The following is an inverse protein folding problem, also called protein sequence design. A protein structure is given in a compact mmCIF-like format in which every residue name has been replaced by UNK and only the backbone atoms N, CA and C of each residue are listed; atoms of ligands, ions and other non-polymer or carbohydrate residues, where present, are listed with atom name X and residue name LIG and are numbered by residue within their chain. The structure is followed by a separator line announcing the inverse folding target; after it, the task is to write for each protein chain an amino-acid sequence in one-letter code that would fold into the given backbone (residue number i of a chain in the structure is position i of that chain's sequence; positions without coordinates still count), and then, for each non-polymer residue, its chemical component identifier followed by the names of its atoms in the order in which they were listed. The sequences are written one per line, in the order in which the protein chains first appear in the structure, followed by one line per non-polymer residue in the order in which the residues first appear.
data_IF_469817911384
#
_entry.id   IF_469817911384
#
_cell.length_a   1.000
_cell.length_b   1.000
_cell.length_c   1.000
_cell.angle_alpha   90.00
_cell.angle_beta   90.00
_cell.angle_gamma   90.00
#
_symmetry.space_group_name_H-M   'P 1'
#
loop_
_entity.id
_entity.type
_entity.pdbx_description
1 polymer ?
#
# COMPACT_ATOMS: atom_id res chain seq x y z
N UNK A 1 -2.88 -19.13 -28.23
CA UNK A 1 -3.10 -17.81 -28.47
C UNK A 1 -2.57 -17.91 -29.99
N UNK A 2 -3.39 -16.62 -30.38
CA UNK A 2 -3.00 -16.23 -32.05
C UNK A 2 -2.00 -15.14 -32.29
N UNK A 3 -1.80 -14.78 -31.03
CA UNK A 3 0.03 -13.45 -31.32
C UNK A 3 0.69 -13.86 -30.54
N UNK A 4 2.09 -13.50 -31.23
CA UNK A 4 3.06 -13.46 -30.63
C UNK A 4 3.52 -13.17 -29.38
N UNK A 5 4.01 -13.67 -27.82
CA UNK A 5 3.94 -13.27 -26.70
C UNK A 5 4.97 -12.17 -27.25
N UNK A 6 4.75 -11.25 -26.21
CA UNK A 6 5.98 -9.67 -26.46
C UNK A 6 6.96 -10.13 -25.48
N UNK A 7 8.12 -10.07 -25.97
CA UNK A 7 9.34 -10.56 -25.13
C UNK A 7 9.79 -9.45 -24.24
N UNK A 8 9.02 -9.96 -22.73
CA UNK A 8 9.63 -8.70 -21.52
C UNK A 8 10.93 -8.40 -21.74
N UNK A 9 11.70 -9.07 -22.28
CA UNK A 9 13.16 -8.80 -22.21
C UNK A 9 13.70 -7.76 -23.08
N UNK A 10 12.72 -6.88 -23.82
CA UNK A 10 12.95 -5.56 -24.87
C UNK A 10 12.67 -4.42 -24.24
N UNK A 11 12.12 -5.12 -22.93
CA UNK A 11 11.48 -3.48 -21.97
C UNK A 11 12.92 -2.88 -21.78
N UNK A 12 13.02 -1.61 -22.49
CA UNK A 12 13.88 -0.52 -21.86
C UNK A 12 13.25 -0.25 -20.47
N UNK A 13 13.46 -0.72 -19.30
CA UNK A 13 13.17 -0.43 -17.42
C UNK A 13 14.00 0.92 -17.04
N UNK A 14 13.64 1.41 -17.09
CA UNK A 14 14.93 2.83 -16.49
C UNK A 14 14.53 2.75 -14.45
N UNK A 15 15.94 3.73 -14.56
CA UNK A 15 15.88 4.13 -12.86
C UNK A 15 14.56 5.01 -12.62
N UNK A 16 13.79 4.84 -11.66
CA UNK A 16 13.10 5.38 -10.63
C UNK A 16 13.52 7.01 -10.65
N UNK A 17 14.97 7.13 -10.21
CA UNK A 17 15.53 8.66 -10.38
C UNK A 17 15.09 9.47 -11.35
N UNK A 18 15.04 8.75 -12.95
CA UNK A 18 14.70 9.33 -14.03
C UNK A 18 13.08 9.94 -14.61
N UNK A 19 12.77 9.64 -13.40
CA UNK A 19 10.86 10.00 -13.81
C UNK A 19 10.61 11.00 -13.42
N UNK A 20 9.76 11.96 -13.98
CA UNK A 20 9.53 13.51 -13.38
C UNK A 20 8.06 12.76 -12.29
N UNK A 21 8.32 13.17 -10.98
CA UNK A 21 7.48 13.12 -10.25
C UNK A 21 6.35 13.99 -10.10
N UNK A 22 5.22 14.00 -9.45
CA UNK A 22 4.24 15.06 -9.38
C UNK A 22 3.95 15.32 -8.33
N UNK A 23 3.95 15.03 -7.33
CA UNK A 23 3.40 15.00 -5.85
C UNK A 23 4.60 14.35 -4.59
N UNK A 24 4.81 15.30 -3.79
CA UNK A 24 6.06 15.00 -2.77
C UNK A 24 5.56 15.16 -1.15
N UNK A 25 6.03 14.56 -0.82
CA UNK A 25 4.70 13.95 0.63
C UNK A 25 5.68 15.37 1.78
N UNK A 26 6.69 16.08 1.53
CA UNK A 26 7.01 17.15 2.71
C UNK A 26 5.87 18.40 2.18
N UNK A 27 5.30 18.14 0.79
CA UNK A 27 4.47 19.50 0.64
C UNK A 27 3.41 19.03 0.31
N UNK A 28 2.73 18.24 -0.10
CA UNK A 28 1.45 17.94 -0.40
C UNK A 28 0.35 17.09 0.68
N UNK A 29 1.00 16.34 1.46
CA UNK A 29 0.56 15.84 2.51
C UNK A 29 -0.41 16.64 3.49
N UNK A 30 -1.74 15.72 3.52
CA UNK A 30 -2.71 16.81 4.31
C UNK A 30 -2.36 16.51 5.79
N UNK A 31 -2.13 17.53 6.53
CA UNK A 31 -2.10 16.98 7.46
C UNK A 31 -3.12 17.09 8.64
N UNK A 32 -2.34 15.90 9.50
CA UNK A 32 -3.42 15.67 10.65
C UNK A 32 -4.45 16.61 11.51
N UNK A 33 -4.00 17.01 11.59
CA UNK A 33 -4.30 18.73 12.28
C UNK A 33 -5.37 19.64 11.47
N UNK A 34 -5.21 19.47 10.45
CA UNK A 34 -6.01 20.49 9.08
C UNK A 34 -7.48 20.16 9.77
N UNK A 35 -8.49 21.19 9.57
CA UNK A 35 -9.65 21.24 10.37
C UNK A 35 -10.37 20.50 8.08
N UNK A 36 -10.56 19.60 8.49
CA UNK A 36 -11.53 18.88 7.07
C UNK A 36 -12.67 20.19 7.15
N UNK A 37 -12.89 20.28 5.81
CA UNK A 37 -14.26 20.96 4.79
C UNK A 37 -15.42 20.55 5.08
N UNK A 38 -15.85 20.76 5.41
CA UNK A 38 -17.51 20.03 5.69
C UNK A 38 -18.81 20.89 5.09
N UNK A 39 -18.90 20.15 4.24
CA UNK A 39 -19.36 20.37 2.69
C UNK A 39 -20.96 20.96 3.60
N UNK A 40 -21.66 21.15 2.86
CA UNK A 40 -23.61 21.11 3.02
C UNK A 40 -24.63 20.56 2.56
N UNK A 41 -25.73 20.74 3.07
CA UNK A 41 -27.01 19.72 2.32
C UNK A 41 -26.62 18.11 2.75
N UNK A 42 -26.96 17.74 1.33
CA UNK A 42 -27.28 16.37 1.65
C UNK A 42 -25.46 15.98 1.59
N UNK A 43 -24.61 16.03 1.16
CA UNK A 43 -23.09 15.78 1.67
C UNK A 43 -23.02 15.48 2.85
N UNK A 44 -23.34 17.08 4.15
CA UNK A 44 -22.98 16.78 5.29
C UNK A 44 -24.17 15.86 6.00
N UNK A 45 -25.08 15.37 5.52
CA UNK A 45 -25.93 14.51 5.92
C UNK A 45 -25.29 12.76 6.19
N UNK A 46 -24.64 12.93 4.66
CA UNK A 46 -24.14 11.60 4.75
C UNK A 46 -22.77 11.02 5.57
N UNK A 47 -22.30 12.51 5.62
CA UNK A 47 -21.02 12.44 6.24
C UNK A 47 -20.92 12.07 7.66
N UNK A 48 -22.07 13.04 8.44
CA UNK A 48 -22.57 12.30 9.76
C UNK A 48 -23.24 11.45 10.19
N UNK A 49 -23.97 10.95 9.03
CA UNK A 49 -24.65 8.90 9.00
C UNK A 49 -23.51 8.05 9.27
N UNK A 50 -22.37 8.53 8.26
CA UNK A 50 -20.96 7.85 8.28
C UNK A 50 -20.71 7.52 9.88
N UNK A 51 -20.33 8.47 10.32
CA UNK A 51 -19.55 8.83 11.38
C UNK A 51 -20.18 8.51 12.51
N UNK A 52 -21.86 8.22 12.39
CA UNK A 52 -22.55 7.93 13.88
C UNK A 52 -22.32 6.32 13.70
N UNK A 53 -22.34 6.05 12.15
CA UNK A 53 -21.92 4.72 11.91
C UNK A 53 -20.87 3.45 12.19
N UNK A 54 -19.64 4.84 12.17
CA UNK A 54 -18.35 3.94 12.42
C UNK A 54 -18.29 4.27 13.73
N UNK A 55 -18.98 5.48 15.01
CA UNK A 55 -18.89 5.22 15.98
C UNK A 55 -19.81 3.80 16.81
N UNK A 56 -21.00 3.80 16.04
CA UNK A 56 -21.88 2.29 16.39
C UNK A 56 -21.06 1.43 16.48
N UNK A 57 -20.16 0.99 15.00
CA UNK A 57 -19.54 0.03 14.96
C UNK A 57 -18.46 -0.66 15.63
N UNK A 58 -17.53 0.73 16.21
CA UNK A 58 -16.89 0.55 17.33
C UNK A 58 -17.47 0.44 18.80
N UNK A 59 -18.50 0.57 19.01
CA UNK A 59 -18.64 0.21 20.26
C UNK A 59 -19.54 -0.80 20.47
N UNK A 60 -20.18 -1.66 19.48
CA UNK A 60 -20.39 -3.19 19.21
C UNK A 60 -18.80 -3.99 18.99
N UNK A 61 -17.44 -3.20 19.11
CA UNK A 61 -16.54 -3.83 18.70
C UNK A 61 -16.21 -4.96 17.39
N UNK A 62 -17.29 -4.03 16.53
CA UNK A 62 -17.05 -4.42 14.83
C UNK A 62 -15.98 -4.21 14.30
N UNK A 63 -15.28 -4.73 13.04
CA UNK A 63 -14.35 -4.48 12.20
C UNK A 63 -14.85 -3.02 11.81
N UNK A 64 -13.76 -1.74 11.08
CA UNK A 64 -14.49 -0.80 10.56
C UNK A 64 -13.42 -0.79 8.83
N UNK A 65 -13.78 -1.48 8.19
CA UNK A 65 -12.75 -1.34 6.82
C UNK A 65 -13.28 0.14 5.77
N UNK A 66 -12.18 0.51 5.52
CA UNK A 66 -11.80 1.36 4.71
C UNK A 66 -11.60 1.22 3.05
N UNK A 67 -12.49 1.30 2.08
CA UNK A 67 -11.66 0.94 0.94
C UNK A 67 -11.81 1.90 0.21
N UNK A 68 -10.71 2.52 -0.54
CA UNK A 68 -10.05 3.62 -1.08
C UNK A 68 -9.49 3.33 -2.28
N UNK A 69 -9.76 4.33 -3.32
CA UNK A 69 -8.51 3.87 -4.27
C UNK A 69 -7.25 4.33 -4.31
N UNK A 70 -6.45 4.03 -5.01
CA UNK A 70 -4.87 4.62 -4.79
C UNK A 70 -5.13 6.69 -4.58
N UNK A 71 -5.30 7.18 -5.55
CA UNK A 71 -5.70 8.90 -5.03
C UNK A 71 -5.83 9.13 -3.47
N UNK A 72 -5.94 8.80 -2.97
CA UNK A 72 -6.41 8.89 -1.33
C UNK A 72 -5.01 8.69 -0.82
N UNK A 73 -4.01 7.70 -1.24
CA UNK A 73 -2.63 7.85 -0.78
C UNK A 73 -1.82 8.59 -1.69
N UNK A 74 -1.61 8.97 -2.90
CA UNK A 74 -1.30 10.19 -4.33
C UNK A 74 -1.71 11.22 -3.30
N UNK A 75 -2.93 11.59 -3.16
CA UNK A 75 -3.31 13.22 -2.56
C UNK A 75 -2.56 13.39 -1.27
N UNK A 76 -1.83 12.52 -0.43
CA UNK A 76 -1.50 12.99 0.87
C UNK A 76 -2.14 12.77 2.20
N UNK A 77 -3.59 11.72 1.66
CA UNK A 77 -4.34 11.11 3.09
C UNK A 77 -3.04 10.25 3.80
N UNK A 78 -2.30 9.81 3.37
CA UNK A 78 -1.59 8.85 4.56
C UNK A 78 -1.22 9.20 5.95
N UNK A 79 -1.27 10.68 6.38
CA UNK A 79 -1.21 10.61 7.86
C UNK A 79 -2.42 10.53 8.85
N UNK A 80 -3.68 11.06 7.83
CA UNK A 80 -4.61 11.13 8.15
C UNK A 80 -5.37 9.47 8.38
N UNK A 81 -4.78 8.61 7.37
CA UNK A 81 -5.10 7.32 7.38
C UNK A 81 -4.79 6.81 8.36
N UNK A 82 -3.61 6.68 8.56
CA UNK A 82 -2.47 6.45 9.84
C UNK A 82 -3.30 6.93 10.94
N UNK A 83 -3.44 7.77 11.49
CA UNK A 83 -3.99 8.31 12.39
C UNK A 83 -5.62 7.58 13.34
N UNK A 84 -5.99 7.21 11.81
CA UNK A 84 -7.44 6.90 12.14
C UNK A 84 -7.71 5.56 12.42
N UNK A 85 -6.23 4.58 11.97
CA UNK A 85 -6.04 3.34 12.42
C UNK A 85 -5.82 3.30 13.94
N UNK A 86 -4.87 4.37 14.07
CA UNK A 86 -3.76 4.28 15.59
C UNK A 86 -4.82 4.71 16.78
N UNK A 87 -6.07 5.43 16.35
CA UNK A 87 -7.18 5.49 17.38
C UNK A 87 -8.33 4.51 17.27
N UNK A 88 -8.08 3.50 16.99
CA UNK A 88 -9.14 2.89 16.32
C UNK A 88 -10.26 3.03 15.64
N UNK A 89 -10.38 3.74 14.95
CA UNK A 89 -10.99 4.49 13.89
C UNK A 89 -11.90 3.87 12.46
N UNK A 90 -10.41 2.70 12.22
CA UNK A 90 -10.38 2.44 10.91
C UNK A 90 -9.91 1.13 11.60
N UNK A 91 -10.54 -0.08 11.17
CA UNK A 91 -9.48 -1.32 11.89
C UNK A 91 -8.80 -1.56 10.56
N UNK A 92 -9.16 -1.70 9.48
CA UNK A 92 -8.40 -2.56 7.73
C UNK A 92 -8.91 -1.60 6.91
N UNK A 93 -7.87 -1.51 5.73
CA UNK A 93 -7.87 -0.47 4.35
C UNK A 93 -8.00 -1.69 3.42
N UNK A 94 -8.43 -1.49 2.48
CA UNK A 94 -8.57 -1.98 1.36
C UNK A 94 -8.21 -0.95 0.18
N UNK A 95 -7.33 -1.33 -0.70
CA UNK A 95 -7.27 -0.46 -1.49
C UNK A 95 -6.64 -1.63 -3.27
N UNK A 96 -6.16 -0.74 -4.29
CA UNK A 96 -5.69 -1.62 -5.77
C UNK A 96 -4.50 -1.59 -5.30
N UNK A 97 -3.77 -2.25 -6.19
CA UNK A 97 -2.03 -2.43 -6.89
C UNK A 97 -1.51 -0.96 -6.88
N UNK A 98 -2.53 0.20 -7.23
CA UNK A 98 -2.00 1.13 -7.40
C UNK A 98 -1.61 2.18 -6.05
N UNK A 99 -2.08 2.04 -5.09
CA UNK A 99 -2.06 2.80 -3.88
C UNK A 99 -1.16 2.16 -2.89
N UNK A 100 -0.63 0.82 -3.21
CA UNK A 100 0.80 0.34 -2.65
C UNK A 100 1.60 1.03 -3.75
N UNK A 101 2.03 1.32 -4.69
CA UNK A 101 2.89 1.61 -5.70
C UNK A 101 3.00 2.68 -4.94
N UNK A 102 1.92 4.16 -4.85
CA UNK A 102 2.17 5.52 -4.30
C UNK A 102 2.55 5.19 -2.59
N UNK A 103 2.64 4.16 -1.93
CA UNK A 103 2.66 4.60 -0.38
C UNK A 103 3.77 3.80 -0.49
N UNK A 104 4.39 3.02 -1.30
CA UNK A 104 5.84 2.24 -1.31
C UNK A 104 7.07 3.91 -2.01
N UNK A 105 6.30 4.37 -2.91
CA UNK A 105 7.33 5.56 -3.35
C UNK A 105 7.16 6.58 -2.85
N UNK A 106 6.31 6.83 -1.83
CA UNK A 106 6.77 8.24 -0.92
C UNK A 106 7.43 7.81 0.52
N UNK A 107 7.30 6.49 0.54
CA UNK A 107 8.67 5.69 1.50
C UNK A 107 9.98 5.76 1.05
N UNK A 108 10.19 5.10 -0.10
CA UNK A 108 11.49 5.59 -0.73
C UNK A 108 12.38 6.35 -1.11
N UNK A 109 11.46 6.88 -1.76
CA UNK A 109 12.39 8.40 -1.86
C UNK A 109 11.44 9.75 -1.70
N UNK A 110 9.99 9.50 -1.63
CA UNK A 110 9.33 11.18 -0.83
C UNK A 110 8.74 11.51 -1.83
N UNK A 111 8.61 11.08 -3.00
CA UNK A 111 7.82 11.44 -4.36
C UNK A 111 7.44 10.05 -5.04
N UNK A 112 6.17 10.55 -5.61
CA UNK A 112 5.03 9.85 -6.94
C UNK A 112 4.82 10.58 -7.66
N UNK A 113 3.80 9.18 -8.35
CA UNK A 113 2.75 9.81 -9.62
C UNK A 113 3.52 10.52 -10.59
N UNK A 114 3.60 9.16 -11.64
CA UNK A 114 4.09 9.79 -13.34
C UNK A 114 3.41 10.54 -13.94
N UNK A 115 3.89 11.07 -15.22
CA UNK A 115 3.07 11.90 -16.22
C UNK A 115 2.52 10.73 -17.15
N UNK A 116 0.87 10.17 -17.02
CA UNK A 116 0.70 8.97 -17.50
C UNK A 116 0.72 9.74 -19.18
N UNK A 117 -0.12 10.49 -19.28
CA UNK A 117 -0.19 10.80 -21.32
C UNK A 117 1.56 10.87 -21.73
N UNK A 118 2.79 11.99 -21.26
CA UNK A 118 3.88 11.47 -21.92
C UNK A 118 4.42 10.47 -21.72
N UNK A 119 4.34 9.58 -20.60
CA UNK A 119 5.24 8.41 -20.16
C UNK A 119 3.95 7.26 -21.53
N UNK A 120 2.81 7.34 -21.51
CA UNK A 120 2.31 6.28 -22.40
C UNK A 120 2.79 6.55 -23.97
N UNK A 121 2.67 7.79 -23.85
CA UNK A 121 3.24 8.02 -26.19
C UNK A 121 4.37 7.68 -25.74
N UNK A 122 5.46 7.68 -24.69
CA UNK A 122 7.01 7.54 -24.59
C UNK A 122 6.86 5.85 -24.70
N UNK A 123 5.62 5.25 -24.39
CA UNK A 123 6.40 3.36 -24.05
C UNK A 123 6.80 3.40 -22.56
N UNK A 124 7.01 4.54 -21.75
CA UNK A 124 7.51 4.32 -20.47
C UNK A 124 6.55 4.12 -19.74
N UNK A 125 5.18 4.17 -19.45
CA UNK A 125 4.30 3.83 -18.70
C UNK A 125 4.17 2.94 -17.61
N UNK A 126 4.50 3.41 -16.56
CA UNK A 126 4.72 2.45 -15.52
C UNK A 126 5.88 1.00 -15.38
N UNK A 127 7.02 1.19 -16.12
CA UNK A 127 8.26 0.44 -15.92
C UNK A 127 9.50 1.04 -15.77
N UNK A 128 9.06 1.42 -13.99
CA UNK A 128 10.68 2.01 -13.53
C UNK A 128 11.23 0.58 -12.64
N UNK A 129 12.18 0.20 -12.55
CA UNK A 129 13.29 -0.42 -11.99
C UNK A 129 12.85 -0.61 -10.62
N UNK A 130 12.73 0.39 -9.87
CA UNK A 130 12.86 0.28 -8.35
C UNK A 130 11.82 -0.11 -7.81
N UNK A 131 10.40 0.55 -8.45
CA UNK A 131 9.15 0.01 -8.17
C UNK A 131 8.88 -1.30 -8.34
N UNK A 132 9.21 -1.65 -9.73
CA UNK A 132 8.45 -2.79 -10.00
C UNK A 132 9.59 -4.24 -9.23
N UNK A 133 10.78 -3.81 -8.77
CA UNK A 133 11.86 -4.76 -8.38
C UNK A 133 11.56 -4.93 -6.52
N UNK A 134 11.17 -4.06 -5.87
CA UNK A 134 11.03 -3.75 -4.55
C UNK A 134 9.49 -4.34 -3.98
N UNK A 135 8.58 -3.70 -4.95
CA UNK A 135 7.31 -4.24 -4.61
C UNK A 135 6.99 -5.82 -4.92
N UNK A 136 7.77 -6.35 -5.92
CA UNK A 136 7.80 -7.83 -6.36
C UNK A 136 8.81 -8.75 -5.59
N UNK A 137 9.77 -8.19 -4.99
CA UNK A 137 10.64 -8.80 -3.96
C UNK A 137 9.86 -8.85 -2.32
N UNK A 138 9.54 -7.67 -2.57
CA UNK A 138 8.44 -7.89 -0.94
C UNK A 138 7.47 -8.76 -0.95
N UNK A 139 6.70 -9.14 -1.93
CA UNK A 139 5.12 -10.10 -2.00
C UNK A 139 6.44 -11.09 -2.04
N UNK A 140 7.29 -11.68 -2.95
CA UNK A 140 8.13 -12.78 -3.07
C UNK A 140 8.35 -13.28 -1.49
N UNK A 141 9.11 -12.35 -0.94
CA UNK A 141 9.84 -12.55 0.41
C UNK A 141 8.90 -12.68 1.37
N UNK A 142 7.63 -11.88 1.07
CA UNK A 142 6.17 -12.30 2.39
C UNK A 142 5.53 -13.54 2.03
N UNK A 143 5.57 -14.06 0.64
CA UNK A 143 5.03 -15.47 0.77
C UNK A 143 5.21 -16.55 1.14
N UNK A 144 6.95 -15.97 1.08
CA UNK A 144 7.98 -17.02 1.99
C UNK A 144 7.54 -17.01 3.39
N UNK A 145 7.57 -15.95 4.07
CA UNK A 145 7.09 -15.40 5.26
C UNK A 145 5.42 -15.78 5.38
N UNK A 146 4.68 -16.69 4.76
CA UNK A 146 3.53 -16.79 5.20
C UNK A 146 2.35 -15.13 5.09
N UNK A 147 2.87 -13.97 4.64
CA UNK A 147 2.08 -12.66 4.51
C UNK A 147 1.04 -13.11 3.76
N UNK A 148 0.32 -11.88 3.88
CA UNK A 148 -0.65 -11.12 2.28
C UNK A 148 0.01 -9.73 1.84
N UNK A 149 -0.31 -9.95 0.11
CA UNK A 149 0.50 -8.68 -0.02
C UNK A 149 0.42 -7.39 0.77
N UNK A 150 -0.40 -6.82 1.28
CA UNK A 150 0.01 -5.21 1.80
C UNK A 150 0.60 -5.36 3.13
N UNK A 151 0.43 -6.28 3.81
CA UNK A 151 1.50 -6.58 5.30
C UNK A 151 3.10 -6.67 4.81
N UNK A 152 3.03 -7.65 3.21
CA UNK A 152 4.72 -7.77 2.51
C UNK A 152 4.85 -6.41 2.47
N UNK A 153 4.48 -5.33 1.71
CA UNK A 153 4.99 -4.57 1.60
C UNK A 153 4.99 -3.49 2.86
N UNK A 154 4.41 -3.44 3.47
CA UNK A 154 3.85 -2.50 4.45
C UNK A 154 5.44 -3.15 5.55
N UNK A 155 5.71 -4.57 6.03
CA UNK A 155 6.78 -4.81 6.63
C UNK A 155 7.92 -4.52 6.00
N UNK A 156 8.59 -4.61 4.18
CA UNK A 156 9.67 -3.90 4.02
C UNK A 156 9.62 -2.69 4.34
N UNK A 157 8.55 -1.94 4.55
CA UNK A 157 9.04 0.18 4.59
C UNK A 157 9.31 -0.24 6.02
N UNK A 158 8.56 -0.78 6.67
CA UNK A 158 8.37 -0.15 7.90
C UNK A 158 9.81 -1.09 8.75
N UNK A 159 10.64 -2.16 7.91
CA UNK A 159 11.90 -2.68 8.29
C UNK A 159 12.94 -1.92 7.38
N UNK A 160 13.05 -0.93 6.56
CA UNK A 160 13.72 -0.34 5.74
C UNK A 160 14.44 -1.46 4.83
N UNK A 161 13.71 -2.37 4.63
CA UNK A 161 14.64 -3.71 3.89
C UNK A 161 13.81 -5.29 3.91
N UNK A 162 14.31 -5.58 3.30
CA UNK A 162 13.47 -7.40 3.30
C UNK A 162 15.01 -8.53 3.93
N UNK A 163 14.76 -9.56 4.75
CA UNK A 163 14.91 -10.53 5.15
C UNK A 163 15.19 -11.48 4.03
N UNK A 164 16.38 -11.77 2.92
CA UNK A 164 16.37 -12.51 2.30
C UNK A 164 16.69 -13.92 2.45
N UNK A 165 15.44 -15.02 2.30
CA UNK A 165 15.88 -16.25 2.85
C UNK A 165 17.18 -16.72 1.86
N UNK A 166 18.26 -17.56 2.69
CA UNK A 166 19.21 -18.34 2.47
C UNK A 166 18.61 -19.64 0.98
N UNK A 167 19.46 -19.86 0.11
CA UNK A 167 19.17 -20.88 -0.26
C UNK A 167 19.41 -22.30 0.36
N UNK A 168 19.49 -22.27 0.78
CA UNK A 168 19.24 -23.57 1.91
C UNK A 168 17.98 -23.71 3.00
N UNK A 169 17.50 -22.58 3.11
CA UNK A 169 15.79 -21.99 3.56
C UNK A 169 15.03 -22.32 2.87
N UNK A 170 15.30 -21.33 1.62
CA UNK A 170 14.40 -21.85 0.43
C UNK A 170 13.72 -23.16 -0.16
N UNK A 171 15.33 -24.16 -0.29
CA UNK A 171 14.82 -25.58 -0.43
C UNK A 171 14.29 -26.42 0.25
N UNK A 172 14.65 -25.87 2.08
CA UNK A 172 14.11 -26.57 3.24
C UNK A 172 12.28 -26.37 3.29
N UNK A 173 12.09 -25.30 2.53
CA UNK A 173 10.14 -25.11 2.29
C UNK A 173 9.31 -26.20 1.65
N UNK A 174 8.72 -26.69 1.99
CA UNK A 174 7.50 -27.87 1.95
C UNK A 174 7.02 -27.11 0.38
N UNK A 175 7.59 -27.62 -0.46
CA UNK A 175 6.16 -27.02 -1.95
C UNK A 175 5.07 -26.97 -1.44
N UNK A 176 4.34 -25.60 -1.55
CA UNK A 176 3.11 -24.97 -1.21
C UNK A 176 2.53 -25.75 -2.30
N UNK A 177 1.46 -26.67 -2.57
CA UNK A 177 0.68 -27.28 -3.87
C UNK A 177 0.20 -25.66 -4.60
N UNK A 178 1.01 -25.34 -5.71
CA UNK A 178 0.81 -24.04 -6.35
C UNK A 178 -0.93 -24.54 -6.89
N UNK A 179 -1.66 -24.79 -6.85
CA UNK A 179 -3.11 -24.83 -6.77
C UNK A 179 -3.87 -25.05 -5.88
N UNK A 180 -3.55 -24.23 -5.33
CA UNK A 180 -4.56 -23.54 -3.02
C UNK A 180 -4.58 -22.15 -4.05
N UNK A 181 -5.82 -21.65 -4.57
CA UNK A 181 -6.39 -20.33 -4.65
C UNK A 181 -6.20 -19.67 -3.52
N UNK A 182 -5.57 -18.13 -4.54
CA UNK A 182 -5.49 -17.17 -3.53
C UNK A 182 -6.43 -16.86 -2.43
N UNK A 183 -6.15 -17.49 -1.20
CA UNK A 183 -6.68 -17.83 0.25
C UNK A 183 -6.15 -17.38 1.29
N UNK A 184 -5.41 -16.77 1.22
CA UNK A 184 -4.39 -15.80 2.66
C UNK A 184 -4.95 -14.86 3.38
N UNK A 185 -6.36 -15.24 3.48
CA UNK A 185 -6.99 -14.11 4.45
C UNK A 185 -6.77 -15.23 5.91
N UNK A 186 -5.41 -15.40 6.18
CA UNK A 186 -5.40 -16.27 7.33
C UNK A 186 -4.80 -15.32 8.41
N UNK A 187 -5.74 -15.24 9.86
CA UNK A 187 -5.07 -14.90 11.25
C UNK A 187 -3.46 -15.15 10.90
N UNK A 188 -2.93 -13.99 11.42
CA UNK A 188 -1.76 -14.02 11.82
C UNK A 188 -1.52 -12.84 13.24
N UNK A 189 -1.81 -13.47 14.46
CA UNK A 189 -1.42 -13.38 15.69
C UNK A 189 0.02 -13.10 16.03
N UNK A 190 0.57 -11.74 16.01
CA UNK A 190 1.71 -11.21 17.18
C UNK A 190 2.10 -10.26 16.91
N UNK A 191 2.05 -8.82 17.57
CA UNK A 191 2.57 -7.92 17.89
C UNK A 191 4.04 -8.00 17.90
N UNK A 192 4.48 -6.03 17.66
CA UNK A 192 5.17 -5.41 18.33
C UNK A 192 5.74 -4.01 17.42
N UNK A 193 5.86 -2.91 17.97
CA UNK A 193 5.75 -1.54 18.23
C UNK A 193 7.05 -1.19 17.38
N UNK A 194 7.71 -0.31 16.72
CA UNK A 194 7.81 0.86 16.71
C UNK A 194 8.23 1.99 15.49
N UNK A 195 8.71 3.27 15.68
CA UNK A 195 8.57 4.68 14.85
C UNK A 195 9.53 4.39 13.94
N UNK A 196 8.88 5.41 12.92
CA UNK A 196 10.09 6.15 11.02
C UNK A 196 9.01 6.91 11.04
N UNK A 197 9.42 8.33 10.59
CA UNK A 197 8.20 9.08 10.48
C UNK A 197 7.92 9.08 8.73
N UNK A 198 7.51 8.27 8.19
CA UNK A 198 7.46 7.62 7.19
C UNK A 198 6.49 6.14 7.05
N UNK A 199 5.30 5.88 8.13
CA UNK A 199 4.97 4.89 8.39
C UNK A 199 3.92 4.55 6.71
N UNK A 200 4.14 3.84 6.35
CA UNK A 200 3.22 3.10 5.61
C UNK A 200 1.78 2.93 5.30
N UNK A 201 0.73 3.52 4.67
CA UNK A 201 -0.74 3.19 5.29
C UNK A 201 -1.06 1.94 5.03
N UNK A 202 -0.14 1.17 4.28
CA UNK A 202 -0.63 -0.06 3.70
C UNK A 202 0.44 -1.45 4.46
N UNK A 203 -0.11 -1.51 5.86
CA UNK A 203 0.76 -2.83 6.29
C UNK A 203 0.26 -1.98 7.75
N UNK A 204 -0.40 -1.40 8.23
CA UNK A 204 -0.17 -0.92 10.12
C UNK A 204 -1.36 -2.22 10.46
N UNK A 205 -1.01 -3.38 11.22
CA UNK A 205 -2.14 -3.76 12.12
C UNK A 205 -2.14 -3.21 13.75
N UNK A 206 -2.76 -2.55 14.40
CA UNK A 206 -2.99 -1.91 15.24
C UNK A 206 -3.19 -2.81 16.23
N UNK A 207 -2.59 -3.71 17.20
CA UNK A 207 -2.98 -4.73 18.10
C UNK A 207 -4.07 -4.31 19.18
N UNK A 208 -4.94 -4.85 19.11
CA UNK A 208 -5.94 -4.95 20.79
C UNK A 208 -4.62 -5.46 22.05
#
# INVERSE_FOLDING_TARGET
MPNPQFNRHSLAIKPLSERENRSNILTDHIPVTQAPVVGTGRFKEVLLTAVERIIKARELGKAVVLAIGAHTIKNGMSPTLIKLMEDGWVTHLATNGAGIIHDWEFAFLGETSEHVAKNVERGQFGIWEETGRFINLAIAVGAYEGKGYGESVGSMIAREGLQIPSVEELRGCPATDADSEITAFQKCDSIRQQQCIGKAVVGIKMGR
#
